data_IF_207777573062
#
_entry.id   IF_207777573062
#
_cell.length_a   1.000
_cell.length_b   1.000
_cell.length_c   1.000
_cell.angle_alpha   90.00
_cell.angle_beta   90.00
_cell.angle_gamma   90.00
#
_symmetry.space_group_name_H-M   'P 1'
#
loop_
_entity.id
_entity.type
_entity.pdbx_description
1 polymer ?
#
# COMPACT_ATOMS: atom_id res chain seq x y z
N UNK A 1 23.89 -33.46 0.64
CA UNK A 1 23.85 -32.46 -0.26
C UNK A 1 24.26 -33.23 -1.59
N UNK A 2 23.99 -32.88 -2.64
CA UNK A 2 23.85 -33.05 -4.20
C UNK A 2 22.70 -32.28 -5.31
N UNK A 3 23.70 -30.72 -5.74
CA UNK A 3 22.93 -30.25 -6.41
C UNK A 3 23.40 -31.13 -8.06
N UNK A 4 22.05 -30.61 -8.69
CA UNK A 4 22.35 -31.34 -10.29
C UNK A 4 21.92 -29.94 -11.11
N UNK A 5 23.19 -29.31 -11.39
CA UNK A 5 22.78 -28.51 -12.39
C UNK A 5 22.67 -28.78 -13.72
N UNK A 6 22.30 -28.41 -14.84
CA UNK A 6 22.69 -28.68 -16.69
C UNK A 6 22.63 -27.65 -17.32
N UNK A 7 22.94 -26.54 -17.99
CA UNK A 7 22.65 -25.63 -19.51
C UNK A 7 23.00 -26.71 -20.00
N UNK A 8 22.38 -26.23 -21.61
CA UNK A 8 22.10 -24.91 -22.25
C UNK A 8 21.14 -25.19 -22.86
N UNK A 9 20.75 -24.51 -23.91
CA UNK A 9 21.18 -23.69 -25.17
C UNK A 9 19.86 -22.20 -24.85
N UNK A 10 20.09 -21.98 -26.52
CA UNK A 10 18.90 -20.38 -26.72
C UNK A 10 18.82 -21.15 -28.04
N UNK A 11 17.28 -21.30 -28.41
CA UNK A 11 17.56 -20.74 -29.83
C UNK A 11 15.67 -20.06 -30.27
N UNK A 12 15.69 -19.67 -31.04
CA UNK A 12 14.38 -18.94 -31.67
C UNK A 12 14.50 -18.26 -33.44
N UNK A 13 13.78 -17.55 -33.88
CA UNK A 13 12.29 -17.84 -34.41
C UNK A 13 12.92 -18.44 -36.13
N UNK A 14 11.80 -18.10 -36.40
CA UNK A 14 10.25 -18.42 -37.15
C UNK A 14 9.44 -19.56 -38.06
N UNK A 15 8.69 -18.74 -38.74
CA UNK A 15 7.04 -18.43 -38.70
C UNK A 15 6.51 -19.10 -39.07
N UNK A 16 4.73 -18.56 -39.16
CA UNK A 16 3.60 -19.05 -40.27
C UNK A 16 2.46 -19.38 -39.32
N UNK A 17 1.60 -19.64 -39.62
CA UNK A 17 0.07 -19.81 -38.92
C UNK A 17 -0.85 -20.90 -39.59
N UNK A 18 -1.71 -21.43 -38.46
CA UNK A 18 -2.55 -22.14 -38.69
C UNK A 18 -3.70 -21.96 -37.32
N UNK A 19 -4.91 -21.65 -37.55
CA UNK A 19 -5.95 -22.29 -36.13
C UNK A 19 -6.47 -23.47 -36.10
N UNK A 20 -7.50 -23.25 -35.47
CA UNK A 20 -7.85 -24.58 -34.59
C UNK A 20 -6.78 -25.63 -33.58
N UNK A 21 -7.30 -26.63 -32.75
CA UNK A 21 -8.59 -25.98 -31.71
C UNK A 21 -7.76 -26.59 -30.09
N UNK A 22 -8.43 -26.22 -29.11
CA UNK A 22 -7.97 -26.65 -27.81
C UNK A 22 -8.05 -27.74 -27.44
N UNK A 23 -6.60 -28.32 -27.02
CA UNK A 23 -6.47 -29.66 -25.71
C UNK A 23 -5.67 -29.19 -24.98
N UNK A 24 -5.37 -28.46 -23.83
CA UNK A 24 -4.44 -28.11 -23.30
C UNK A 24 -4.74 -29.05 -21.84
N UNK A 25 -4.06 -30.30 -21.73
CA UNK A 25 -4.18 -30.86 -20.34
C UNK A 25 -4.10 -29.90 -19.07
N UNK A 26 -5.10 -29.62 -18.35
CA UNK A 26 -5.00 -28.90 -17.33
C UNK A 26 -4.32 -29.85 -16.12
N UNK A 27 -3.47 -29.92 -15.74
CA UNK A 27 -2.70 -30.57 -14.23
C UNK A 27 -2.46 -28.95 -13.53
N UNK A 28 -3.30 -28.19 -13.04
CA UNK A 28 -2.56 -27.26 -11.99
C UNK A 28 -3.19 -28.09 -10.97
N UNK A 29 -2.08 -28.53 -10.42
CA UNK A 29 -1.75 -29.55 -8.73
C UNK A 29 -2.54 -28.08 -7.59
N UNK A 30 -3.57 -28.01 -7.88
CA UNK A 30 -4.46 -27.20 -6.55
C UNK A 30 -3.98 -28.00 -4.74
N UNK A 31 -2.36 -26.83 -4.79
CA UNK A 31 -2.26 -26.85 -2.91
C UNK A 31 -3.00 -26.39 -1.97
N UNK A 32 -3.86 -28.03 -1.32
CA UNK A 32 -5.10 -27.35 -0.27
C UNK A 32 -4.09 -27.01 0.47
N UNK A 33 -3.63 -25.65 1.26
CA UNK A 33 -3.20 -25.29 2.49
C UNK A 33 -4.31 -25.34 3.62
N UNK A 34 -4.24 -26.44 4.32
CA UNK A 34 -5.29 -26.92 5.30
C UNK A 34 -5.01 -26.00 6.36
N UNK A 35 -5.59 -24.85 7.00
CA UNK A 35 -5.38 -24.00 7.87
C UNK A 35 -6.37 -25.22 9.16
N UNK A 36 -5.16 -25.26 10.17
CA UNK A 36 -6.03 -26.14 11.08
C UNK A 36 -6.66 -25.59 12.11
N UNK A 37 -7.47 -26.08 12.58
CA UNK A 37 -8.52 -25.30 14.11
C UNK A 37 -8.18 -24.52 15.25
N UNK A 38 -7.03 -24.81 15.16
CA UNK A 38 -6.06 -24.01 16.40
C UNK A 38 -5.93 -23.21 16.14
N UNK A 39 -4.87 -22.59 14.76
CA UNK A 39 -4.49 -21.44 14.14
C UNK A 39 -5.32 -20.44 13.63
N UNK A 40 -6.76 -21.16 13.47
CA UNK A 40 -8.37 -20.18 13.47
C UNK A 40 -8.27 -19.61 14.91
N UNK A 41 -8.59 -20.43 16.26
CA UNK A 41 -8.73 -20.07 16.98
C UNK A 41 -7.96 -18.59 17.90
N UNK A 42 -6.94 -19.27 17.69
CA UNK A 42 -5.51 -17.98 17.93
C UNK A 42 -5.86 -17.19 17.23
N UNK A 43 -5.92 -17.00 16.13
CA UNK A 43 -6.29 -15.25 15.02
C UNK A 43 -7.77 -14.60 16.18
N UNK A 44 -8.47 -15.55 16.10
CA UNK A 44 -9.80 -14.82 16.16
C UNK A 44 -9.55 -14.41 17.98
N UNK A 45 -9.16 -15.08 19.06
CA UNK A 45 -8.53 -14.58 20.34
C UNK A 45 -7.64 -12.96 19.95
N UNK A 46 -6.37 -13.09 18.96
CA UNK A 46 -6.10 -12.21 19.13
C UNK A 46 -6.61 -11.03 17.91
N UNK A 47 -7.48 -11.38 17.34
CA UNK A 47 -7.97 -10.04 16.92
C UNK A 47 -9.39 -9.50 18.16
N UNK A 48 -9.74 -10.20 18.87
CA UNK A 48 -10.44 -9.80 20.06
C UNK A 48 -10.09 -9.53 21.10
N UNK A 49 -8.80 -9.56 21.75
CA UNK A 49 -7.75 -9.12 22.34
C UNK A 49 -6.93 -7.34 22.05
N UNK A 50 -7.41 -7.72 20.40
CA UNK A 50 -6.92 -6.11 20.02
C UNK A 50 -8.38 -5.20 20.37
N UNK A 51 -8.96 -5.97 19.58
CA UNK A 51 -10.20 -4.91 19.90
C UNK A 51 -10.36 -4.58 21.15
N UNK A 52 -10.73 -4.98 22.20
CA UNK A 52 -10.67 -4.74 23.51
C UNK A 52 -9.52 -3.58 24.17
N UNK A 53 -8.11 -4.25 23.47
CA UNK A 53 -6.99 -2.94 24.05
C UNK A 53 -7.09 -1.65 23.24
N UNK A 54 -7.86 -1.24 22.01
CA UNK A 54 -7.96 -0.18 21.16
C UNK A 54 -9.12 0.21 22.15
N UNK A 55 -10.43 -0.78 22.76
CA UNK A 55 -11.49 0.05 23.52
C UNK A 55 -10.87 0.43 24.80
N UNK A 56 -10.22 0.13 25.19
CA UNK A 56 -9.71 0.43 26.65
C UNK A 56 -8.71 2.02 26.93
N UNK A 57 -7.53 1.72 25.00
CA UNK A 57 -7.05 2.77 25.02
C UNK A 57 -8.34 4.14 24.21
N UNK A 58 -9.33 4.26 23.97
CA UNK A 58 -9.90 5.11 23.83
C UNK A 58 -9.50 5.16 22.02
N UNK A 59 -9.02 4.35 21.61
CA UNK A 59 -8.20 4.42 20.28
C UNK A 59 -9.17 5.42 19.37
N UNK A 60 -10.63 5.57 18.88
CA UNK A 60 -11.49 6.44 18.24
C UNK A 60 -11.41 8.06 18.53
N UNK A 61 -11.61 8.16 20.15
CA UNK A 61 -11.15 9.41 20.32
C UNK A 61 -10.13 10.33 20.32
N UNK A 62 -8.64 8.96 19.87
CA UNK A 62 -7.19 9.25 19.65
C UNK A 62 -6.98 10.23 18.44
N UNK A 63 -7.60 9.05 17.53
CA UNK A 63 -7.80 9.41 16.22
C UNK A 63 -8.09 10.61 16.11
N UNK A 64 -9.68 10.84 16.58
CA UNK A 64 -10.46 11.98 16.32
C UNK A 64 -9.67 13.45 16.90
N UNK A 65 -8.69 13.62 17.81
CA UNK A 65 -8.06 14.45 17.89
C UNK A 65 -6.50 14.99 16.69
N UNK A 66 -6.35 13.46 16.25
CA UNK A 66 -5.23 13.60 14.82
C UNK A 66 -5.98 14.23 13.90
N UNK A 67 -7.13 13.99 13.92
CA UNK A 67 -7.83 14.77 12.75
C UNK A 67 -7.69 16.24 12.52
N UNK A 68 -7.29 16.44 13.54
CA UNK A 68 -6.90 18.34 13.58
C UNK A 68 -5.80 18.79 12.58
N UNK A 69 -4.86 17.35 12.23
CA UNK A 69 -3.22 17.54 12.12
C UNK A 69 -3.23 17.05 10.59
N UNK A 70 -4.02 16.64 10.08
CA UNK A 70 -4.45 15.99 8.77
C UNK A 70 -4.11 16.53 7.55
N UNK A 71 -3.23 16.94 6.93
CA UNK A 71 -3.07 18.17 5.64
C UNK A 71 -4.00 17.54 4.33
N UNK A 72 -4.64 16.06 4.04
CA UNK A 72 -5.14 15.74 3.53
C UNK A 72 -6.47 15.45 3.62
N UNK A 73 -7.85 14.85 2.83
CA UNK A 73 -8.96 14.51 2.86
C UNK A 73 -8.81 12.87 3.12
N UNK A 74 -8.00 12.27 2.70
CA UNK A 74 -7.91 10.78 2.97
C UNK A 74 -7.27 10.59 4.25
N UNK A 75 -6.53 11.27 5.01
CA UNK A 75 -5.69 11.25 6.07
C UNK A 75 -7.06 12.05 7.12
N UNK A 76 -7.56 12.49 6.84
CA UNK A 76 -8.96 12.95 7.67
C UNK A 76 -10.26 12.05 8.28
N UNK A 77 -9.99 11.26 6.31
CA UNK A 77 -10.99 10.09 6.42
C UNK A 77 -10.85 8.97 7.56
N UNK A 78 -9.10 8.65 6.89
CA UNK A 78 -8.55 7.58 8.20
C UNK A 78 -8.49 7.93 9.54
N UNK A 79 -8.18 8.94 10.15
CA UNK A 79 -8.35 9.58 11.07
C UNK A 79 -9.48 9.39 12.25
N UNK A 80 -10.70 10.03 11.30
CA UNK A 80 -12.25 10.36 12.01
C UNK A 80 -12.75 8.57 11.93
N UNK A 81 -12.40 7.71 11.05
CA UNK A 81 -12.65 6.36 10.84
C UNK A 81 -12.04 5.28 12.13
N UNK A 82 -10.87 6.03 12.75
CA UNK A 82 -10.00 4.67 13.45
C UNK A 82 -8.74 3.83 12.59
N UNK A 83 -9.38 4.45 11.33
CA UNK A 83 -8.12 3.82 10.82
C UNK A 83 -6.70 3.61 10.27
N UNK A 84 -6.13 4.97 11.37
CA UNK A 84 -4.61 4.77 11.39
C UNK A 84 -3.69 4.01 11.66
N UNK A 85 -2.73 3.21 10.82
CA UNK A 85 -2.29 1.94 10.92
C UNK A 85 -1.48 1.88 12.06
N UNK A 86 -1.47 0.21 12.49
CA UNK A 86 -0.64 -0.09 14.00
C UNK A 86 -0.09 -0.90 13.02
N UNK A 87 1.31 -1.49 13.58
CA UNK A 87 1.80 -2.33 12.90
C UNK A 87 1.56 -3.73 13.86
N UNK A 88 1.54 -5.29 12.63
CA UNK A 88 0.80 -6.06 12.97
C UNK A 88 1.89 -7.08 13.54
N UNK A 89 3.35 -6.61 13.44
CA UNK A 89 4.58 -7.21 13.83
C UNK A 89 5.61 -6.33 14.88
N UNK A 90 6.40 -6.63 15.72
CA UNK A 90 7.09 -6.03 16.07
C UNK A 90 8.58 -4.95 15.06
N UNK A 91 8.04 -5.77 14.13
CA UNK A 91 9.41 -4.97 12.44
C UNK A 91 8.18 -4.52 11.77
N UNK A 92 7.17 -4.23 11.53
CA UNK A 92 6.03 -3.09 10.84
C UNK A 92 6.57 -2.16 12.24
N UNK A 93 5.75 -2.37 13.46
CA UNK A 93 5.55 -1.37 14.31
C UNK A 93 7.04 -0.56 14.19
N UNK A 94 8.36 -0.79 14.39
CA UNK A 94 9.45 -0.22 13.83
C UNK A 94 9.86 0.45 12.86
N UNK A 95 8.93 -0.10 11.77
CA UNK A 95 8.82 0.69 10.55
C UNK A 95 8.00 2.10 10.77
N UNK A 96 6.74 1.87 11.36
CA UNK A 96 5.85 3.06 11.14
C UNK A 96 6.17 3.75 12.16
N UNK A 97 7.19 3.61 13.12
CA UNK A 97 8.04 4.77 14.04
C UNK A 97 9.07 5.45 13.06
N UNK A 98 9.92 4.68 12.55
CA UNK A 98 11.09 5.17 11.56
C UNK A 98 10.25 6.07 10.79
N UNK A 99 9.15 5.98 10.01
CA UNK A 99 8.49 6.78 8.73
C UNK A 99 8.36 8.24 9.63
N UNK A 100 7.75 7.77 11.18
CA UNK A 100 7.28 9.19 11.81
C UNK A 100 7.89 9.71 12.02
N UNK A 101 9.19 9.46 12.69
CA UNK A 101 10.50 10.33 13.05
C UNK A 101 11.16 10.83 12.02
N UNK A 102 10.94 10.24 10.20
CA UNK A 102 11.69 10.85 9.56
C UNK A 102 10.61 11.95 9.11
N UNK A 103 9.36 11.76 9.18
CA UNK A 103 8.61 12.87 8.86
C UNK A 103 8.67 14.11 9.58
N UNK A 104 9.06 13.72 10.80
CA UNK A 104 9.47 14.91 11.62
C UNK A 104 10.64 15.96 11.74
N UNK A 105 11.33 15.09 10.79
CA UNK A 105 12.79 15.33 10.65
C UNK A 105 12.93 16.46 9.54
N UNK A 106 11.80 16.08 8.70
CA UNK A 106 11.82 17.12 7.56
C UNK A 106 11.71 18.67 7.95
N UNK A 107 12.70 19.93 7.41
CA UNK A 107 13.16 20.77 7.88
C UNK A 107 11.99 22.03 7.32
N UNK A 108 11.15 21.86 6.38
CA UNK A 108 9.64 22.85 6.04
C UNK A 108 8.70 21.82 6.14
N UNK A 109 7.61 23.08 6.30
CA UNK A 109 6.61 21.60 5.69
C UNK A 109 6.20 21.32 4.24
N UNK A 110 6.11 20.11 4.23
CA UNK A 110 5.66 19.09 2.79
C UNK A 110 4.12 19.96 2.07
N UNK A 111 4.20 20.59 0.85
CA UNK A 111 3.04 20.61 0.49
C UNK A 111 1.66 19.54 -0.51
N UNK A 112 0.69 19.36 0.61
CA UNK A 112 -0.17 18.33 0.29
C UNK A 112 -1.09 19.25 -0.57
N UNK A 113 -0.97 20.23 -0.86
CA UNK A 113 -2.02 21.59 -1.86
C UNK A 113 -1.86 20.29 -3.34
N UNK A 114 -3.68 19.95 -3.55
CA UNK A 114 -4.01 19.55 -4.66
C UNK A 114 -3.75 18.26 -4.55
N UNK A 115 -4.02 17.38 -3.18
CA UNK A 115 -4.18 15.91 -3.04
C UNK A 115 -5.56 15.89 -2.79
N UNK A 116 -6.27 15.38 -4.12
CA UNK A 116 -7.20 15.42 -3.69
C UNK A 116 -7.39 13.48 -3.14
N UNK A 117 -8.99 13.01 -2.41
CA UNK A 117 -9.31 11.91 -2.57
C UNK A 117 -9.49 11.43 -3.78
N UNK A 118 -8.99 10.64 -4.28
CA UNK A 118 -9.26 9.55 -5.89
C UNK A 118 -9.66 8.11 -5.47
N UNK A 119 -9.58 7.71 -4.57
CA UNK A 119 -10.63 6.60 -4.35
C UNK A 119 -11.45 6.02 -4.92
N UNK A 120 -12.65 7.02 -4.66
CA UNK A 120 -14.26 6.76 -5.13
C UNK A 120 -14.02 6.67 -6.98
N UNK A 121 -12.89 7.73 -7.69
CA UNK A 121 -12.69 7.34 -9.00
C UNK A 121 -11.96 6.09 -9.44
N UNK A 122 -10.62 5.46 -8.70
CA UNK A 122 -10.10 3.98 -8.81
C UNK A 122 -10.96 3.26 -8.72
N UNK A 123 -12.34 3.28 -7.89
CA UNK A 123 -13.34 2.20 -7.43
C UNK A 123 -14.23 2.27 -8.94
N UNK A 124 -14.49 3.49 -9.14
CA UNK A 124 -15.61 3.57 -10.29
C UNK A 124 -15.06 3.36 -11.65
N UNK A 125 -13.61 3.38 -11.71
CA UNK A 125 -13.09 3.14 -13.05
C UNK A 125 -12.51 1.32 -12.95
N UNK A 126 -12.57 0.78 -11.90
CA UNK A 126 -12.10 -0.77 -11.76
C UNK A 126 -13.42 -1.49 -11.90
N UNK A 127 -15.44 -1.12 -11.73
CA UNK A 127 -15.95 -1.51 -11.99
C UNK A 127 -16.87 -0.76 -13.29
N UNK A 128 -15.35 -0.43 -14.22
CA UNK A 128 -15.84 -0.15 -15.90
C UNK A 128 -16.45 0.45 -16.10
N UNK A 129 -16.94 2.25 -15.30
CA UNK A 129 -17.34 3.06 -15.44
C UNK A 129 -16.72 3.90 -16.01
N UNK A 130 -17.09 5.44 -17.20
CA UNK A 130 -16.35 6.33 -17.71
C UNK A 130 -16.54 7.28 -16.80
N UNK A 131 -15.02 7.77 -16.48
CA UNK A 131 -14.86 8.81 -15.91
C UNK A 131 -14.64 10.03 -16.57
N UNK A 132 -15.43 10.94 -15.64
CA UNK A 132 -15.69 12.67 -16.44
C UNK A 132 -14.57 13.14 -17.12
N UNK A 133 -14.61 13.99 -17.44
CA UNK A 133 -13.41 15.27 -17.87
C UNK A 133 -12.80 15.55 -16.56
N UNK A 134 -13.59 15.82 -15.23
CA UNK A 134 -13.34 16.92 -14.33
C UNK A 134 -12.70 15.80 -13.41
N UNK A 135 -13.63 14.49 -13.40
CA UNK A 135 -12.66 13.61 -12.41
C UNK A 135 -11.25 12.86 -13.37
N UNK A 136 -11.19 13.23 -14.12
CA UNK A 136 -9.31 12.43 -15.16
C UNK A 136 -8.67 13.89 -14.75
N UNK A 137 -9.75 15.36 -14.54
CA UNK A 137 -8.52 16.80 -14.42
C UNK A 137 -8.09 16.44 -12.94
N UNK A 138 -9.46 16.03 -12.16
CA UNK A 138 -8.60 15.80 -10.46
C UNK A 138 -7.93 15.36 -10.11
N UNK A 139 -7.68 13.57 -11.03
CA UNK A 139 -6.78 12.50 -11.11
C UNK A 139 -5.54 13.16 -10.89
N UNK A 140 -5.32 13.46 -12.55
CA UNK A 140 -4.25 14.61 -12.74
C UNK A 140 -3.85 15.51 -12.00
N UNK A 141 -4.08 16.05 -10.96
CA UNK A 141 -3.75 17.36 -9.73
C UNK A 141 -3.31 16.29 -8.85
N UNK A 142 -4.12 15.51 -8.26
CA UNK A 142 -3.68 14.73 -7.22
C UNK A 142 -1.93 13.81 -7.79
N UNK A 143 -1.93 13.22 -8.64
CA UNK A 143 -0.81 12.63 -9.31
C UNK A 143 0.68 13.49 -9.43
N UNK A 144 0.27 15.15 -9.99
CA UNK A 144 0.70 15.92 -10.24
C UNK A 144 1.96 16.43 -8.96
N UNK A 145 0.54 17.10 -7.77
CA UNK A 145 0.88 17.37 -6.32
C UNK A 145 1.83 16.47 -5.42
N UNK A 146 1.34 14.66 -5.90
CA UNK A 146 1.95 13.57 -5.24
C UNK A 146 3.45 13.39 -6.09
N UNK A 147 3.79 13.90 -7.08
CA UNK A 147 4.83 13.85 -7.79
C UNK A 147 6.09 14.63 -7.44
N UNK A 148 5.55 16.19 -6.95
CA UNK A 148 5.91 17.61 -6.54
C UNK A 148 6.35 17.27 -4.95
N UNK A 149 5.33 16.05 -4.25
CA UNK A 149 5.58 16.06 -2.51
C UNK A 149 6.85 14.58 -2.84
N UNK A 150 7.26 14.13 -3.97
CA UNK A 150 8.33 12.83 -4.05
C UNK A 150 9.68 13.86 -4.12
N UNK A 151 9.60 14.80 -5.03
CA UNK A 151 10.51 15.64 -5.60
C UNK A 151 10.91 16.80 -4.13
N UNK A 152 10.28 17.21 -3.32
CA UNK A 152 10.69 17.56 -2.02
C UNK A 152 11.08 16.84 -1.02
N UNK A 153 10.88 15.69 -0.65
CA UNK A 153 11.17 14.51 0.11
C UNK A 153 12.26 14.09 -0.39
N UNK A 154 12.87 14.08 -2.05
CA UNK A 154 14.70 13.90 -2.47
C UNK A 154 14.99 14.98 -2.37
N UNK A 155 14.59 16.39 -2.35
CA UNK A 155 15.74 17.45 -2.02
C UNK A 155 16.31 17.43 -0.42
N UNK A 156 15.17 16.88 0.30
CA UNK A 156 16.01 17.18 1.71
C UNK A 156 17.16 15.62 1.87
N UNK A 157 16.85 14.62 1.14
CA UNK A 157 17.62 13.38 1.33
C UNK A 157 18.88 13.80 0.61
N UNK A 158 18.92 14.87 -0.31
CA UNK A 158 20.45 15.26 -0.51
C UNK A 158 21.52 15.90 0.50
N UNK A 159 20.49 16.62 1.13
CA UNK A 159 21.33 17.69 1.73
C UNK A 159 21.78 16.87 3.08
N UNK A 160 20.53 15.79 3.52
CA UNK A 160 21.03 15.55 4.87
C UNK A 160 21.77 14.04 4.51
N UNK A 161 23.39 14.51 4.61
CA UNK A 161 24.32 13.29 4.48
C UNK A 161 24.72 12.73 5.80
N UNK A 162 24.19 12.13 6.12
CA UNK A 162 23.63 11.09 7.06
C UNK A 162 23.30 9.82 6.58
N UNK A 163 24.18 8.88 6.08
CA UNK A 163 24.13 8.00 5.01
C UNK A 163 23.81 6.29 5.92
N UNK A 164 22.28 6.34 5.97
CA UNK A 164 21.96 4.83 6.81
C UNK A 164 20.49 4.63 6.97
N UNK A 165 19.95 5.74 7.03
CA UNK A 165 18.40 5.93 7.58
C UNK A 165 17.62 5.40 6.36
N UNK A 166 17.98 6.29 4.86
CA UNK A 166 17.40 6.83 3.70
C UNK A 166 16.34 5.45 2.98
N UNK A 167 16.38 4.36 2.96
CA UNK A 167 16.00 3.51 2.50
C UNK A 167 14.00 3.61 3.63
N UNK A 168 14.30 3.92 4.47
CA UNK A 168 13.05 4.51 4.83
C UNK A 168 12.20 5.57 4.74
N UNK A 169 13.22 6.60 4.13
CA UNK A 169 12.49 7.70 3.62
C UNK A 169 11.59 6.97 2.14
N UNK A 170 11.51 6.41 1.60
CA UNK A 170 11.82 5.71 0.07
C UNK A 170 10.13 5.10 0.51
N UNK A 171 10.24 4.18 1.33
CA UNK A 171 8.96 3.71 2.11
C UNK A 171 7.97 4.43 3.01
N UNK A 172 8.69 5.58 3.28
CA UNK A 172 7.19 6.39 3.90
C UNK A 172 5.85 6.84 2.97
N UNK A 173 6.24 6.88 1.58
CA UNK A 173 4.88 6.85 0.37
C UNK A 173 4.34 5.32 0.96
N UNK A 174 4.57 4.07 1.53
CA UNK A 174 3.35 3.09 1.76
C UNK A 174 2.09 3.70 2.53
N UNK A 175 2.48 4.81 3.27
CA UNK A 175 0.97 5.20 3.71
C UNK A 175 0.00 6.14 2.37
N UNK A 176 0.17 6.73 1.70
CA UNK A 176 0.08 6.59 0.66
C UNK A 176 -0.37 5.69 -0.21
N UNK A 177 0.10 4.70 -0.35
CA UNK A 177 0.44 3.61 -0.84
C UNK A 177 -0.95 2.26 -0.03
N UNK A 178 -0.98 2.69 0.54
CA UNK A 178 -1.63 1.33 1.90
C UNK A 178 -3.30 1.55 1.48
N UNK A 179 -3.68 2.82 1.72
CA UNK A 179 -5.06 2.79 1.43
C UNK A 179 -5.45 2.81 -0.05
N UNK A 180 -4.78 2.90 -1.00
CA UNK A 180 -4.63 2.79 -2.25
C UNK A 180 -4.69 1.58 -2.84
N UNK A 181 -3.86 0.50 -1.85
CA UNK A 181 -3.52 -0.92 -1.95
C UNK A 181 -4.92 -1.83 -1.56
N UNK A 182 -6.04 -0.99 -0.77
CA UNK A 182 -7.23 -1.77 0.00
C UNK A 182 -8.03 -1.33 -1.61
N UNK A 183 -8.12 -0.39 -2.15
CA UNK A 183 -8.43 -0.21 -3.51
C UNK A 183 -8.47 -1.10 -4.41
N UNK A 184 -6.86 -1.64 -4.82
CA UNK A 184 -6.19 -2.13 -6.17
C UNK A 184 -6.45 -3.38 -5.74
N UNK A 185 -6.28 -4.23 -4.29
CA UNK A 185 -6.17 -5.52 -3.79
C UNK A 185 -7.57 -5.50 -4.38
N UNK A 186 -8.92 -5.25 -4.77
CA UNK A 186 -10.38 -5.76 -5.08
C UNK A 186 -10.70 -5.40 -6.24
N UNK A 187 -9.76 -5.18 -7.48
CA UNK A 187 -9.87 -4.49 -8.38
C UNK A 187 -9.32 -6.10 -9.30
N UNK A 188 -7.71 -7.05 -8.57
CA UNK A 188 -7.73 -7.48 -9.55
C UNK A 188 -8.22 -9.33 -8.75
N UNK A 189 -8.49 -9.31 -8.61
CA UNK A 189 -9.51 -10.90 -7.94
C UNK A 189 -10.44 -11.37 -8.86
#
# INVERSE_FOLDING_TARGET
MKFCSNFIALNKPPPYLTLFPCNYPKSVRRLRISVSADSTQRLQLAQSLQSEALRILEWPAVCAQLAAFTSTSMGLAAAQSARIPLGRSPEESRTLLAQTSAALAIPRPLDFSGIEDVSVLVDSAVAGNLLTIQELCLFKRTLASARHLVEQVEEFSVDSNSSESLTSSRECMYILWMDCHHGLGRALK
#
